data_IF_268671895609
#
_entry.id   IF_268671895609
#
_cell.length_a   1.000
_cell.length_b   1.000
_cell.length_c   1.000
_cell.angle_alpha   90.00
_cell.angle_beta   90.00
_cell.angle_gamma   90.00
#
_symmetry.space_group_name_H-M   'P 1'
#
loop_
_entity.id
_entity.type
_entity.pdbx_description
1 polymer ?
#
# COMPACT_ATOMS: atom_id res chain seq x y z
N UNK A 1 6.51 34.73 -45.16
CA UNK A 1 7.83 34.10 -44.77
C UNK A 1 7.24 32.83 -43.47
N UNK A 2 7.14 31.59 -43.75
CA UNK A 2 6.47 30.73 -43.47
C UNK A 2 7.95 30.23 -41.64
N UNK A 3 7.60 29.51 -41.01
CA UNK A 3 8.03 28.80 -40.21
C UNK A 3 9.63 28.50 -40.53
N UNK A 4 11.00 28.96 -39.84
CA UNK A 4 12.00 28.19 -40.01
C UNK A 4 12.49 26.75 -39.88
N UNK A 5 11.64 26.43 -38.91
CA UNK A 5 12.01 24.90 -38.09
C UNK A 5 10.57 24.83 -37.46
N UNK A 6 10.45 23.68 -37.75
CA UNK A 6 9.01 22.77 -37.56
C UNK A 6 9.38 21.12 -37.04
N UNK A 7 8.15 20.88 -36.17
CA UNK A 7 8.58 19.10 -35.88
C UNK A 7 7.87 18.39 -36.57
N UNK A 8 9.08 16.97 -36.56
CA UNK A 8 7.99 16.05 -37.19
C UNK A 8 6.73 15.74 -37.20
N UNK A 9 5.82 15.15 -38.08
CA UNK A 9 4.82 15.30 -37.65
C UNK A 9 4.13 16.48 -37.61
N UNK A 10 4.03 17.75 -37.99
CA UNK A 10 3.58 18.67 -38.16
C UNK A 10 2.85 19.23 -39.23
N UNK A 11 1.93 20.30 -39.69
CA UNK A 11 1.78 20.82 -40.64
C UNK A 11 1.83 21.82 -40.53
N UNK A 12 2.19 22.74 -41.91
CA UNK A 12 2.23 24.49 -42.16
C UNK A 12 1.82 24.63 -43.50
N UNK A 13 1.47 25.85 -43.64
CA UNK A 13 1.04 26.53 -44.76
C UNK A 13 1.99 27.40 -45.59
N UNK A 14 2.37 27.20 -46.78
CA UNK A 14 3.19 28.06 -47.41
C UNK A 14 2.34 28.72 -48.94
N UNK A 15 2.51 29.54 -49.42
CA UNK A 15 1.56 30.51 -50.55
C UNK A 15 2.85 30.64 -51.72
N UNK A 16 2.24 30.25 -52.82
CA UNK A 16 0.86 30.43 -53.44
C UNK A 16 0.08 29.34 -52.76
N UNK A 17 -1.14 29.38 -53.02
CA UNK A 17 -2.29 28.23 -52.52
C UNK A 17 -2.65 27.81 -53.70
N UNK A 18 -2.73 28.32 -54.96
CA UNK A 18 -3.36 27.73 -56.15
C UNK A 18 -2.53 28.42 -57.38
N UNK A 19 -2.75 28.30 -58.37
CA UNK A 19 -2.25 29.01 -59.65
C UNK A 19 -1.02 27.67 -60.30
N UNK A 20 -0.86 26.77 -59.40
CA UNK A 20 0.45 26.06 -59.75
C UNK A 20 0.50 24.53 -59.24
N UNK A 21 1.91 24.09 -59.04
CA UNK A 21 1.89 22.66 -58.47
C UNK A 21 3.21 23.07 -57.40
N UNK A 22 3.39 22.38 -56.26
CA UNK A 22 4.49 22.74 -55.11
C UNK A 22 5.30 21.11 -55.56
N UNK A 23 7.03 20.97 -55.44
CA UNK A 23 7.56 19.98 -55.20
C UNK A 23 8.67 20.37 -54.31
N UNK A 24 8.79 19.18 -53.12
CA UNK A 24 9.24 19.07 -52.59
C UNK A 24 10.84 18.33 -52.73
N UNK A 25 11.81 19.20 -52.28
CA UNK A 25 13.37 18.57 -52.03
C UNK A 25 13.90 17.43 -51.93
N UNK A 26 12.89 16.51 -50.58
CA UNK A 26 13.08 15.24 -50.10
C UNK A 26 11.36 15.00 -49.56
N UNK A 27 10.41 14.68 -50.08
CA UNK A 27 9.44 14.15 -49.88
C UNK A 27 9.37 12.89 -48.54
N UNK A 28 10.73 12.07 -47.99
CA UNK A 28 10.85 11.52 -47.08
C UNK A 28 10.58 12.68 -45.88
N UNK A 29 11.66 13.70 -46.02
CA UNK A 29 11.34 14.50 -44.56
C UNK A 29 9.91 15.36 -44.44
N UNK A 30 9.69 15.95 -45.51
CA UNK A 30 8.35 16.65 -45.74
C UNK A 30 7.57 16.58 -47.06
N UNK A 31 6.53 16.26 -47.62
CA UNK A 31 5.54 16.14 -48.64
C UNK A 31 5.07 17.60 -48.63
N UNK A 32 4.03 17.83 -49.62
CA UNK A 32 3.81 19.47 -49.88
C UNK A 32 2.43 19.16 -50.78
N UNK A 33 1.46 19.86 -50.50
CA UNK A 33 0.33 19.46 -51.36
C UNK A 33 0.01 20.81 -52.64
N UNK A 34 -0.08 20.44 -53.64
CA UNK A 34 -0.61 21.71 -54.52
C UNK A 34 -1.53 22.77 -53.68
N UNK A 35 -1.98 22.81 -53.34
CA UNK A 35 -2.38 23.99 -52.24
C UNK A 35 -1.64 24.61 -51.30
N UNK A 36 0.02 24.54 -50.98
CA UNK A 36 0.38 24.63 -50.37
C UNK A 36 0.58 23.93 -48.81
N UNK A 37 0.26 22.89 -48.50
CA UNK A 37 0.02 22.46 -47.16
C UNK A 37 1.23 21.24 -46.88
N UNK A 38 2.09 21.18 -46.25
CA UNK A 38 3.24 21.10 -45.84
C UNK A 38 2.85 19.90 -44.74
N UNK A 39 3.20 18.67 -44.59
CA UNK A 39 2.97 17.55 -43.62
C UNK A 39 4.80 16.84 -43.63
N UNK A 40 5.14 17.33 -42.28
CA UNK A 40 6.53 16.68 -41.94
C UNK A 40 6.79 15.29 -41.73
N UNK A 41 7.53 14.90 -42.06
CA UNK A 41 7.40 13.01 -41.56
C UNK A 41 8.33 12.91 -41.00
N UNK A 42 10.17 12.92 -41.21
CA UNK A 42 10.71 12.73 -40.43
C UNK A 42 11.73 13.54 -40.27
N UNK A 43 12.92 13.87 -39.05
CA UNK A 43 13.72 14.64 -38.72
C UNK A 43 14.94 15.10 -40.17
N UNK A 44 14.86 16.24 -40.47
CA UNK A 44 15.71 16.50 -41.26
C UNK A 44 15.56 18.07 -42.15
N UNK A 45 16.25 18.24 -42.81
CA UNK A 45 16.44 20.17 -43.86
C UNK A 45 15.44 19.49 -44.95
N UNK A 46 14.82 20.29 -45.43
CA UNK A 46 13.66 20.42 -46.25
C UNK A 46 13.44 21.54 -47.45
N UNK A 47 13.64 21.71 -48.55
CA UNK A 47 13.25 22.73 -49.26
C UNK A 47 12.31 22.34 -50.27
N UNK A 48 11.45 23.80 -50.72
CA UNK A 48 10.03 23.58 -51.53
C UNK A 48 10.37 24.47 -53.02
N UNK A 49 10.13 23.89 -53.79
CA UNK A 49 10.21 25.05 -55.74
C UNK A 49 8.37 24.84 -56.23
N UNK A 50 8.16 25.99 -55.83
CA UNK A 50 6.82 26.22 -57.13
C UNK A 50 7.03 26.43 -58.43
N UNK A 51 5.74 25.65 -59.07
CA UNK A 51 5.79 26.01 -60.69
C UNK A 51 4.68 26.57 -61.29
N UNK A 52 4.62 27.58 -61.66
CA UNK A 52 2.99 28.65 -62.26
C UNK A 52 2.86 27.59 -63.54
N UNK A 53 1.16 26.94 -63.08
CA UNK A 53 0.85 26.38 -63.95
C UNK A 53 0.36 27.19 -65.58
N UNK A 54 0.49 28.17 -65.72
CA UNK A 54 -0.04 29.22 -67.10
C UNK A 54 1.31 29.03 -67.67
N UNK A 55 2.30 29.23 -67.00
CA UNK A 55 3.62 30.27 -67.81
C UNK A 55 4.51 28.75 -67.59
N UNK A 56 4.56 27.85 -66.64
CA UNK A 56 5.45 26.85 -66.50
C UNK A 56 6.59 27.33 -65.97
N UNK A 57 6.61 28.35 -65.16
CA UNK A 57 7.75 29.29 -64.50
C UNK A 57 8.22 28.56 -63.26
N UNK A 58 8.98 28.43 -62.74
CA UNK A 58 9.77 28.02 -62.00
C UNK A 58 10.25 29.10 -60.61
N UNK A 59 9.23 28.60 -59.25
CA UNK A 59 10.28 30.14 -58.40
C UNK A 59 11.98 29.52 -58.19
N UNK A 60 12.47 30.37 -57.51
CA UNK A 60 13.81 30.29 -56.74
C UNK A 60 13.21 28.97 -55.60
N UNK A 61 14.58 27.86 -55.15
CA UNK A 61 13.83 27.51 -54.23
C UNK A 61 13.93 27.95 -52.99
N UNK A 62 12.82 27.40 -52.20
CA UNK A 62 12.25 28.27 -50.34
C UNK A 62 13.50 28.07 -49.62
N UNK A 63 13.61 28.91 -48.88
CA UNK A 63 14.60 29.13 -47.56
C UNK A 63 14.26 27.40 -47.22
N UNK A 64 15.67 26.92 -46.39
CA UNK A 64 15.37 25.57 -45.76
C UNK A 64 14.58 25.21 -44.91
N UNK A 65 13.33 24.70 -44.45
CA UNK A 65 12.56 24.36 -43.68
C UNK A 65 13.23 23.29 -42.57
N UNK A 66 13.86 23.56 -41.43
CA UNK A 66 14.56 22.05 -40.44
C UNK A 66 13.11 21.81 -39.96
N UNK A 67 12.91 20.25 -40.05
CA UNK A 67 12.41 19.18 -39.38
C UNK A 67 13.55 18.81 -38.02
N UNK A 68 12.66 19.28 -37.03
CA UNK A 68 13.40 18.42 -35.66
C UNK A 68 12.55 17.31 -35.51
N UNK A 69 13.12 16.14 -34.91
CA UNK A 69 12.71 15.33 -34.58
C UNK A 69 11.71 15.34 -33.20
N UNK A 70 10.55 14.71 -32.79
CA UNK A 70 9.84 14.54 -31.62
C UNK A 70 10.54 13.47 -31.22
N UNK A 71 10.58 14.28 -29.35
CA UNK A 71 11.54 13.55 -28.56
C UNK A 71 10.91 11.98 -28.30
N UNK A 72 11.55 10.56 -27.92
CA UNK A 72 11.30 9.75 -27.74
C UNK A 72 11.13 9.30 -26.44
N UNK A 73 10.14 9.05 -25.49
CA UNK A 73 9.88 8.67 -24.72
C UNK A 73 10.04 7.51 -23.71
N UNK A 74 10.42 7.08 -22.92
CA UNK A 74 10.09 5.63 -22.14
C UNK A 74 9.90 5.41 -21.16
N UNK A 75 9.36 4.28 -20.42
CA UNK A 75 9.17 4.13 -19.11
C UNK A 75 9.50 2.65 -19.00
N UNK A 76 10.72 2.63 -18.11
CA UNK A 76 11.04 0.93 -18.03
C UNK A 76 10.16 -0.05 -16.76
N UNK A 77 10.18 -0.94 -17.08
CA UNK A 77 9.39 -1.93 -16.03
C UNK A 77 8.02 -1.23 -15.94
N UNK A 78 6.78 -1.29 -15.32
CA UNK A 78 5.64 -1.40 -15.38
C UNK A 78 4.93 -0.12 -15.10
N UNK A 79 4.12 0.20 -16.07
CA UNK A 79 3.33 0.96 -16.21
C UNK A 79 1.85 1.39 -15.32
N UNK A 80 2.04 0.50 -13.67
CA UNK A 80 1.11 0.38 -12.94
C UNK A 80 1.96 0.79 -11.53
N UNK A 81 1.72 1.87 -11.01
CA UNK A 81 1.84 2.04 -9.83
C UNK A 81 0.91 2.71 -8.49
N UNK A 82 1.54 1.95 -7.28
CA UNK A 82 0.65 2.20 -5.80
C UNK A 82 0.76 3.39 -5.48
N UNK A 83 -0.31 3.68 -5.41
CA UNK A 83 -0.50 5.52 -4.40
C UNK A 83 0.70 5.46 -3.18
N UNK A 84 1.43 6.70 -3.88
CA UNK A 84 2.95 6.84 -2.95
C UNK A 84 4.04 5.92 -3.53
N UNK A 85 3.65 5.26 -4.95
CA UNK A 85 5.48 4.50 -5.24
C UNK A 85 5.76 5.85 -6.39
N UNK A 86 6.76 5.35 -6.72
CA UNK A 86 7.58 6.16 -8.03
C UNK A 86 8.03 5.42 -8.98
N UNK A 87 8.32 5.86 -10.00
CA UNK A 87 8.83 5.28 -11.26
C UNK A 87 9.28 6.25 -11.99
N UNK A 88 10.53 6.28 -13.00
CA UNK A 88 11.37 6.93 -13.95
C UNK A 88 10.63 6.36 -15.38
N UNK A 89 10.57 7.95 -15.58
CA UNK A 89 10.22 8.19 -17.30
C UNK A 89 11.88 8.57 -18.06
N UNK A 90 12.15 8.32 -19.49
CA UNK A 90 12.93 9.11 -19.96
C UNK A 90 12.60 9.84 -21.10
N UNK A 91 13.32 10.92 -21.50
CA UNK A 91 14.56 11.49 -20.66
C UNK A 91 14.15 12.13 -19.08
N UNK A 92 15.61 12.31 -18.61
CA UNK A 92 15.57 12.84 -17.56
C UNK A 92 15.84 14.21 -17.38
N UNK A 93 16.37 14.74 -18.61
CA UNK A 93 16.93 15.94 -19.15
C UNK A 93 16.32 16.92 -19.93
N UNK A 94 16.78 18.05 -20.60
CA UNK A 94 16.56 18.76 -21.40
C UNK A 94 15.13 19.18 -22.14
N UNK A 95 14.23 18.61 -21.42
CA UNK A 95 12.42 19.58 -21.67
C UNK A 95 11.87 19.43 -20.37
N UNK A 96 10.65 19.52 -20.40
CA UNK A 96 9.72 19.35 -19.53
C UNK A 96 8.45 18.39 -19.74
N UNK A 97 8.44 17.48 -18.54
CA UNK A 97 7.84 16.65 -18.51
C UNK A 97 6.06 17.33 -18.27
N UNK A 98 5.12 16.63 -18.30
CA UNK A 98 3.12 17.15 -18.29
C UNK A 98 2.83 15.97 -18.13
N UNK A 99 2.37 15.55 -16.75
CA UNK A 99 1.05 14.85 -17.12
C UNK A 99 -0.80 15.51 -17.33
N UNK A 100 -1.58 14.89 -18.03
CA UNK A 100 -2.59 14.94 -18.09
C UNK A 100 -3.45 15.17 -16.88
N UNK A 101 -3.09 14.54 -15.67
CA UNK A 101 -4.32 14.59 -14.44
C UNK A 101 -2.76 14.59 -13.45
N UNK A 102 -2.39 15.79 -13.13
CA UNK A 102 -1.34 15.83 -11.79
C UNK A 102 -1.89 15.05 -10.57
N UNK A 103 -3.30 15.14 -10.24
CA UNK A 103 -3.83 14.78 -8.99
C UNK A 103 -3.78 13.10 -9.00
N UNK A 104 -3.55 12.61 -10.18
CA UNK A 104 -3.37 10.34 -10.21
C UNK A 104 -2.30 10.37 -9.85
N UNK A 105 -1.23 11.11 -11.42
CA UNK A 105 0.28 11.53 -11.30
C UNK A 105 0.51 12.63 -11.62
N UNK A 106 1.83 12.77 -10.84
CA UNK A 106 2.65 13.75 -10.92
C UNK A 106 3.95 13.35 -11.48
N UNK A 107 4.31 14.31 -11.93
CA UNK A 107 5.66 13.73 -12.90
C UNK A 107 6.48 15.09 -12.53
N UNK A 108 8.09 14.88 -12.42
CA UNK A 108 8.93 16.04 -12.33
C UNK A 108 9.80 16.26 -13.72
N UNK A 109 10.47 17.71 -14.11
CA UNK A 109 11.15 17.57 -15.25
C UNK A 109 12.62 16.66 -15.19
N UNK A 110 13.00 15.83 -13.94
CA UNK A 110 13.66 14.80 -14.18
C UNK A 110 13.22 13.97 -14.42
N UNK A 111 11.53 13.07 -15.00
CA UNK A 111 11.11 12.23 -14.87
C UNK A 111 11.05 11.24 -14.39
N UNK A 112 10.88 11.74 -12.51
CA UNK A 112 10.65 11.06 -11.60
C UNK A 112 8.84 10.93 -11.36
N UNK A 113 7.91 10.19 -11.54
CA UNK A 113 6.70 10.19 -11.27
C UNK A 113 6.09 9.27 -10.51
N UNK A 114 5.29 10.22 -9.44
CA UNK A 114 4.67 9.64 -8.50
C UNK A 114 3.46 9.30 -7.97
N UNK A 115 2.45 8.22 -7.95
CA UNK A 115 1.08 8.10 -7.77
C UNK A 115 0.71 8.49 -6.93
N UNK A 116 -0.52 9.35 -7.04
CA UNK A 116 -1.33 10.32 -5.85
C UNK A 116 -2.22 9.65 -5.66
N UNK A 117 -3.11 9.26 -6.72
CA UNK A 117 -4.38 9.03 -6.82
C UNK A 117 -4.89 7.97 -7.66
N UNK A 118 -6.11 6.63 -7.20
CA UNK A 118 -6.01 5.34 -8.05
C UNK A 118 -6.38 6.69 -9.37
N UNK A 119 -6.48 5.89 -10.72
CA UNK A 119 -7.07 6.30 -12.25
C UNK A 119 -5.98 6.48 -12.78
N UNK A 120 -6.12 6.86 -14.14
CA UNK A 120 -5.29 6.82 -15.21
C UNK A 120 -4.79 8.18 -15.73
N UNK A 121 -3.01 8.36 -15.87
CA UNK A 121 -2.57 9.99 -16.47
C UNK A 121 -1.81 9.20 -17.59
N UNK A 122 -1.40 10.28 -18.40
CA UNK A 122 -0.84 10.26 -19.77
C UNK A 122 0.35 11.41 -19.34
N UNK A 123 1.43 11.32 -19.86
CA UNK A 123 2.71 11.43 -19.84
C UNK A 123 3.51 11.97 -20.79
N UNK A 124 3.84 13.42 -21.29
CA UNK A 124 3.85 13.98 -22.62
C UNK A 124 5.50 14.68 -22.32
N UNK A 125 6.63 14.64 -23.01
CA UNK A 125 7.78 15.42 -22.56
C UNK A 125 7.66 16.27 -24.02
N UNK A 126 8.21 17.70 -23.78
CA UNK A 126 8.30 18.46 -24.83
C UNK A 126 10.14 19.02 -24.70
N UNK A 127 10.63 18.76 -25.47
CA UNK A 127 12.12 19.24 -25.59
C UNK A 127 12.35 20.84 -25.91
N UNK A 128 13.17 21.53 -24.70
CA UNK A 128 12.95 22.72 -24.49
C UNK A 128 14.13 23.75 -25.23
N UNK A 129 14.97 22.51 -26.37
CA UNK A 129 15.76 23.41 -27.56
C UNK A 129 14.80 23.67 -28.62
N UNK A 130 13.95 22.47 -28.94
CA UNK A 130 13.56 22.32 -30.32
C UNK A 130 12.18 23.11 -30.22
N UNK A 131 11.45 22.84 -29.21
CA UNK A 131 9.85 22.98 -28.93
C UNK A 131 9.21 21.59 -28.93
N UNK A 132 9.55 20.77 -29.54
CA UNK A 132 8.92 19.56 -29.86
C UNK A 132 8.44 18.43 -28.63
N UNK A 133 7.21 18.19 -28.90
CA UNK A 133 6.81 17.61 -27.95
C UNK A 133 6.39 15.84 -28.44
N UNK A 134 6.80 15.06 -27.27
CA UNK A 134 6.63 13.65 -27.83
C UNK A 134 5.22 13.29 -28.81
N UNK A 135 5.90 12.56 -29.88
CA UNK A 135 4.55 12.05 -30.55
C UNK A 135 3.32 11.33 -29.78
N UNK A 136 3.82 10.41 -28.99
CA UNK A 136 3.12 9.69 -28.36
C UNK A 136 3.33 9.82 -26.75
N UNK A 137 2.42 9.05 -25.96
CA UNK A 137 2.32 9.32 -24.45
C UNK A 137 2.12 8.34 -23.70
N UNK A 138 2.95 8.50 -22.51
CA UNK A 138 3.38 7.27 -21.42
C UNK A 138 2.22 7.06 -20.32
N UNK A 139 1.15 6.21 -20.79
CA UNK A 139 0.05 5.77 -19.62
C UNK A 139 0.65 5.21 -18.51
N UNK A 140 0.42 5.81 -17.75
CA UNK A 140 0.48 5.13 -15.98
C UNK A 140 -0.63 5.11 -15.66
N UNK A 141 -0.92 4.25 -14.93
CA UNK A 141 -2.08 3.34 -13.98
C UNK A 141 -1.62 3.27 -12.67
N UNK A 142 -2.37 4.10 -11.89
CA UNK A 142 -2.39 4.60 -10.29
C UNK A 142 -3.45 3.64 -9.63
N UNK A 143 -2.99 2.66 -8.67
CA UNK A 143 -3.39 1.94 -7.93
C UNK A 143 -3.59 1.67 -7.11
N UNK A 144 -5.28 1.75 -5.91
CA UNK A 144 -5.20 2.01 -4.82
C UNK A 144 -4.53 1.02 -3.81
N UNK A 145 -3.84 1.45 -2.91
CA UNK A 145 -3.93 0.25 -1.86
C UNK A 145 -4.78 -0.19 -0.90
N UNK A 146 -4.76 -1.34 -0.32
CA UNK A 146 -5.33 -2.20 0.41
C UNK A 146 -5.52 -1.37 1.92
N UNK A 147 -6.93 -1.58 1.98
CA UNK A 147 -7.44 -1.04 3.23
C UNK A 147 -7.65 -2.13 4.39
N UNK A 148 -6.89 -1.57 5.96
CA UNK A 148 -6.76 -2.72 6.75
C UNK A 148 -7.36 -2.03 7.95
N UNK A 149 -8.17 -3.25 8.24
CA UNK A 149 -8.99 -2.74 9.97
C UNK A 149 -9.03 -3.69 10.68
N UNK A 150 -8.44 -3.40 12.16
CA UNK A 150 -8.39 -4.41 12.66
C UNK A 150 -10.64 -4.68 13.70
N UNK A 151 -10.38 -6.03 13.80
CA UNK A 151 -11.93 -6.13 14.25
C UNK A 151 -11.95 -5.79 15.79
N UNK A 152 -10.64 -5.94 16.52
CA UNK A 152 -10.86 -4.88 17.58
C UNK A 152 -9.26 -3.84 18.08
N UNK A 153 -9.37 -3.34 19.00
CA UNK A 153 -8.07 -2.80 19.35
C UNK A 153 -7.03 -3.37 20.18
N UNK A 154 -7.43 -4.27 20.88
CA UNK A 154 -6.87 -5.27 22.43
C UNK A 154 -6.98 -6.87 22.15
N UNK A 155 -5.64 -7.23 22.83
CA UNK A 155 -5.73 -8.79 22.37
C UNK A 155 -5.18 -9.26 23.81
N UNK A 156 -5.28 -10.80 24.31
CA UNK A 156 -4.45 -10.68 25.34
C UNK A 156 -3.12 -11.80 24.82
N UNK A 157 -2.07 -11.76 25.71
CA UNK A 157 -0.88 -12.57 24.94
C UNK A 157 -2.02 -14.40 25.21
N UNK A 158 -1.43 -15.12 24.29
CA UNK A 158 -1.74 -16.11 24.05
C UNK A 158 -3.00 -16.59 23.57
N UNK A 159 -3.71 -15.29 23.17
CA UNK A 159 -5.32 -15.52 22.08
C UNK A 159 -5.11 -14.89 20.84
N UNK A 160 -6.01 -15.51 20.00
CA UNK A 160 -6.07 -15.25 19.01
C UNK A 160 -7.24 -14.32 18.25
N UNK A 161 -6.94 -13.64 17.09
CA UNK A 161 -8.14 -12.80 16.55
C UNK A 161 -7.95 -13.03 15.13
N UNK A 162 -9.57 -13.43 14.31
CA UNK A 162 -8.87 -13.26 12.52
C UNK A 162 -9.52 -11.55 11.81
N UNK A 163 -7.85 -11.05 11.19
CA UNK A 163 -8.00 -9.96 10.10
C UNK A 163 -9.03 -10.34 8.69
N UNK A 164 -9.92 -9.38 8.55
CA UNK A 164 -10.35 -9.87 7.16
C UNK A 164 -9.36 -9.52 6.48
N UNK A 165 -9.41 -10.46 5.17
CA UNK A 165 -8.68 -10.26 3.74
C UNK A 165 -9.37 -8.96 3.09
N UNK A 166 -9.05 -8.24 2.90
CA UNK A 166 -9.39 -7.33 1.38
C UNK A 166 -9.94 -7.94 0.22
N UNK A 167 -8.88 -8.51 -0.09
CA UNK A 167 -8.67 -9.35 -1.70
C UNK A 167 -7.84 -10.72 -1.21
N UNK A 168 -7.66 -11.60 -2.65
CA UNK A 168 -6.56 -12.23 -2.32
C UNK A 168 -4.88 -11.59 -2.23
N UNK A 169 -4.60 -11.74 -0.95
CA UNK A 169 -3.01 -11.80 -0.47
C UNK A 169 -2.71 -12.21 0.65
N UNK A 170 -1.62 -11.33 0.93
CA UNK A 170 -0.45 -12.08 2.47
C UNK A 170 -0.30 -10.62 3.61
N UNK A 171 -0.97 -11.23 4.79
CA UNK A 171 -0.37 -10.83 5.64
C UNK A 171 1.04 -10.46 6.34
N UNK A 172 1.06 -9.38 6.40
CA UNK A 172 2.52 -9.26 7.64
C UNK A 172 2.29 -8.82 8.83
N UNK A 173 3.14 -9.06 9.85
CA UNK A 173 3.02 -8.28 11.17
C UNK A 173 4.34 -7.42 11.28
N UNK A 174 4.37 -6.07 11.49
CA UNK A 174 5.54 -5.26 11.62
C UNK A 174 6.29 -5.38 12.83
N UNK A 175 5.63 -6.01 13.86
CA UNK A 175 6.21 -6.42 15.19
C UNK A 175 5.63 -7.81 15.43
N UNK A 176 6.20 -9.08 14.95
CA UNK A 176 5.97 -10.32 15.15
C UNK A 176 6.35 -10.91 16.48
N UNK A 177 7.14 -10.39 17.44
CA UNK A 177 7.60 -11.03 18.37
C UNK A 177 6.18 -9.97 19.61
N UNK A 178 5.43 -9.52 19.30
CA UNK A 178 4.84 -8.89 20.00
C UNK A 178 3.53 -9.32 19.96
N UNK A 179 2.90 -9.58 18.45
CA UNK A 179 2.00 -10.36 18.09
C UNK A 179 2.28 -10.82 16.52
N UNK A 180 2.25 -11.90 16.07
CA UNK A 180 2.10 -12.63 14.95
C UNK A 180 1.20 -12.55 14.00
N UNK A 181 1.43 -12.91 12.89
CA UNK A 181 0.13 -13.32 11.80
C UNK A 181 0.40 -14.09 10.85
N UNK A 182 -0.31 -15.40 10.53
CA UNK A 182 -0.42 -16.36 9.33
C UNK A 182 -0.86 -15.62 8.05
N UNK A 183 -0.37 -15.89 6.72
CA UNK A 183 -0.82 -15.72 5.65
C UNK A 183 -2.63 -15.48 5.51
N UNK A 184 -3.13 -16.65 6.61
CA UNK A 184 -4.48 -16.29 6.19
C UNK A 184 -5.32 -15.34 6.98
N UNK A 185 -4.39 -14.48 8.10
CA UNK A 185 -4.94 -13.17 8.77
C UNK A 185 -5.11 -13.99 9.95
N UNK A 186 -4.73 -14.76 10.47
CA UNK A 186 -4.83 -15.20 12.06
C UNK A 186 -3.62 -14.71 12.91
N UNK A 187 -4.15 -13.95 13.43
CA UNK A 187 -3.34 -12.79 14.21
C UNK A 187 -3.38 -13.73 16.31
N UNK A 188 -1.97 -13.82 16.69
CA UNK A 188 -1.76 -14.30 17.76
C UNK A 188 -0.91 -13.41 18.88
N UNK A 189 -1.48 -13.10 19.93
CA UNK A 189 -0.53 -12.46 20.82
C UNK A 189 0.59 -13.27 21.35
N UNK A 190 1.64 -12.91 21.07
CA UNK A 190 3.21 -13.31 21.71
C UNK A 190 3.85 -12.63 22.94
N UNK A 191 3.48 -11.30 23.42
CA UNK A 191 3.75 -10.68 23.95
C UNK A 191 3.63 -8.93 24.76
N UNK A 192 3.63 -8.68 25.66
CA UNK A 192 2.86 -7.01 25.99
C UNK A 192 3.41 -6.13 24.80
N UNK A 193 2.51 -5.21 24.17
CA UNK A 193 2.63 -4.19 23.67
C UNK A 193 2.10 -4.03 22.45
N UNK A 194 2.74 -3.22 21.80
CA UNK A 194 1.91 -2.21 19.90
C UNK A 194 2.10 -3.17 18.69
N UNK A 195 1.44 -3.73 18.02
CA UNK A 195 1.17 -4.22 17.05
C UNK A 195 0.72 -3.50 15.96
N UNK A 196 1.53 -3.78 14.80
CA UNK A 196 0.99 -2.99 13.83
C UNK A 196 0.67 -4.46 12.29
N UNK A 197 -0.05 -4.45 11.26
CA UNK A 197 0.01 -5.43 10.38
C UNK A 197 -0.05 -4.73 9.06
N UNK A 198 -0.12 -4.86 8.11
CA UNK A 198 0.33 -4.48 6.66
C UNK A 198 -0.40 -5.77 5.89
N UNK A 199 -1.20 -5.89 4.42
CA UNK A 199 -1.48 -6.34 3.73
C UNK A 199 -1.19 -6.22 2.18
N UNK A 200 -0.59 -6.94 1.55
CA UNK A 200 0.17 -7.50 0.24
C UNK A 200 -1.19 -7.74 -0.46
N UNK A 201 -1.63 -7.16 -1.80
CA UNK A 201 -2.48 -7.38 -2.65
C UNK A 201 -2.06 -8.49 -3.95
N UNK A 202 -2.07 -9.22 -4.20
CA UNK A 202 -1.38 -10.49 -4.61
C UNK A 202 -1.48 -10.20 -6.57
N UNK A 203 -2.67 -9.91 -6.58
CA UNK A 203 -2.66 -9.43 -7.86
C UNK A 203 -2.30 -8.10 -8.71
N UNK A 204 -2.52 -7.01 -7.20
CA UNK A 204 -2.08 -5.24 -7.87
C UNK A 204 -0.53 -5.34 -7.42
N UNK A 205 0.29 -5.81 -6.17
CA UNK A 205 1.86 -6.00 -5.74
C UNK A 205 1.40 -5.07 -4.49
N UNK A 206 -0.22 -4.14 -4.27
CA UNK A 206 0.43 -3.04 -3.65
C UNK A 206 0.06 -3.53 -2.02
N UNK A 207 0.45 -2.75 -1.10
CA UNK A 207 0.62 -2.86 -0.10
C UNK A 207 -0.06 -2.05 0.99
N UNK A 208 -0.93 -2.10 1.79
CA UNK A 208 -1.47 -1.70 2.33
C UNK A 208 -0.52 -0.38 3.29
N UNK A 209 -0.89 0.54 3.81
CA UNK A 209 -0.53 1.16 4.91
C UNK A 209 -0.45 0.65 5.99
N UNK A 210 0.07 0.93 7.40
CA UNK A 210 -0.10 -0.30 8.86
C UNK A 210 -1.19 0.16 8.73
N UNK A 211 -2.27 -0.92 9.93
CA UNK A 211 -2.70 -0.86 10.41
C UNK A 211 -2.93 0.58 11.80
N UNK A 212 -4.40 0.42 12.05
CA UNK A 212 -4.14 1.08 13.89
C UNK A 212 -3.12 0.10 14.45
N UNK A 213 -3.02 0.73 15.67
CA UNK A 213 -2.23 -0.26 16.60
C UNK A 213 -3.27 -1.05 17.36
N UNK A 214 -2.57 -2.63 17.30
CA UNK A 214 -3.27 -3.69 18.43
C UNK A 214 -2.20 -3.35 19.53
N UNK A 215 -2.99 -3.07 20.64
CA UNK A 215 -2.50 -3.61 22.06
C UNK A 215 -2.81 -4.65 22.60
N UNK A 216 -1.59 -5.41 22.74
CA UNK A 216 -1.40 -6.88 23.24
C UNK A 216 -1.19 -6.54 24.83
N UNK A 217 -1.95 -7.19 25.66
CA UNK A 217 -2.23 -7.09 26.94
C UNK A 217 -1.20 -8.14 27.61
N UNK A 218 -0.52 -8.15 29.07
CA UNK A 218 -0.12 -9.38 29.37
C UNK A 218 -1.25 -10.28 30.24
N UNK A 219 -0.80 -11.53 30.42
CA UNK A 219 -1.78 -12.02 31.62
C UNK A 219 -1.31 -11.74 32.54
N UNK A 220 -2.65 -11.60 33.29
CA UNK A 220 -2.44 -11.18 35.04
C UNK A 220 -1.69 -11.97 36.09
N UNK A 221 -0.42 -11.68 36.35
CA UNK A 221 0.06 -12.77 37.05
C UNK A 221 -0.21 -12.66 38.40
N UNK A 222 -0.52 -14.01 38.62
CA UNK A 222 -1.08 -14.69 40.04
C UNK A 222 -0.43 -15.33 41.04
N UNK A 223 -0.61 -15.31 42.07
CA UNK A 223 0.05 -16.48 42.81
C UNK A 223 -0.95 -16.91 44.35
N UNK A 224 -0.07 -17.80 44.56
CA UNK A 224 -0.83 -18.72 46.11
C UNK A 224 -0.25 -18.06 47.25
N UNK A 225 -1.00 -17.28 47.93
CA UNK A 225 -0.14 -16.04 48.91
C UNK A 225 -0.40 -17.16 50.69
N UNK A 226 -0.90 -18.40 50.72
CA UNK A 226 -1.47 -19.39 51.85
C UNK A 226 -0.98 -20.93 51.36
N UNK A 227 -1.78 -21.60 52.13
CA UNK A 227 -1.15 -23.44 52.01
C UNK A 227 -1.50 -23.78 50.61
N UNK A 228 -0.70 -24.68 50.00
CA UNK A 228 -1.74 -25.34 49.19
C UNK A 228 -1.96 -26.18 49.52
N UNK A 229 -2.13 -27.02 50.84
CA UNK A 229 -2.66 -28.25 51.15
C UNK A 229 -3.56 -27.62 52.43
N UNK A 230 -4.87 -28.07 51.73
CA UNK A 230 -5.63 -27.46 53.04
C UNK A 230 -6.86 -28.47 53.59
N UNK A 231 -7.49 -28.66 54.66
CA UNK A 231 -8.77 -29.60 54.97
C UNK A 231 -9.63 -28.91 54.59
N UNK A 232 -10.88 -29.93 53.94
CA UNK A 232 -12.42 -29.77 54.21
C UNK A 232 -12.49 -28.62 54.89
N UNK A 233 -13.03 -27.36 54.66
CA UNK A 233 -13.94 -26.59 55.46
C UNK A 233 -12.87 -25.40 56.00
N UNK A 234 -11.75 -25.74 55.68
CA UNK A 234 -10.52 -24.19 55.86
C UNK A 234 -10.30 -23.59 54.47
N UNK A 235 -9.49 -22.76 54.54
CA UNK A 235 -9.24 -21.41 53.42
C UNK A 235 -8.06 -21.06 53.16
N UNK A 236 -7.76 -20.64 52.23
CA UNK A 236 -6.68 -20.24 51.36
C UNK A 236 -6.77 -19.16 51.12
N UNK A 237 -5.12 -18.48 50.82
CA UNK A 237 -5.54 -16.96 49.96
C UNK A 237 -5.05 -17.11 48.81
N UNK A 238 -5.69 -17.03 47.62
CA UNK A 238 -4.85 -15.88 45.84
C UNK A 238 -4.45 -14.62 46.05
N UNK A 239 -3.56 -14.49 45.15
CA UNK A 239 -3.53 -12.56 44.77
C UNK A 239 -3.26 -12.76 43.54
N UNK A 240 -3.66 -11.72 42.98
CA UNK A 240 -4.43 -10.31 43.51
C UNK A 240 -5.55 -10.35 44.12
N UNK A 241 -6.18 -9.85 45.22
CA UNK A 241 -7.53 -9.64 45.91
C UNK A 241 -8.32 -8.56 45.53
N UNK A 242 -7.58 -7.70 44.64
CA UNK A 242 -8.30 -6.80 43.86
C UNK A 242 -8.19 -6.67 42.20
N UNK A 243 -8.89 -5.95 41.79
CA UNK A 243 -8.81 -5.12 40.21
C UNK A 243 -8.98 -6.17 39.32
N UNK A 244 -10.14 -7.43 39.86
CA UNK A 244 -10.17 -8.13 38.66
C UNK A 244 -11.54 -9.34 39.85
N UNK A 245 -11.56 -10.37 39.13
CA UNK A 245 -12.55 -11.49 39.30
C UNK A 245 -11.67 -13.14 39.21
N UNK A 246 -11.80 -13.51 40.40
CA UNK A 246 -11.58 -15.01 40.37
C UNK A 246 -12.19 -15.82 40.28
N UNK A 247 -12.71 -16.72 39.36
CA UNK A 247 -13.18 -18.04 39.37
C UNK A 247 -12.62 -19.57 39.56
N UNK A 248 -13.17 -20.36 39.93
CA UNK A 248 -12.92 -21.67 40.67
C UNK A 248 -13.16 -22.78 39.12
N UNK A 249 -11.97 -23.44 38.66
CA UNK A 249 -12.92 -24.15 37.66
C UNK A 249 -13.45 -25.66 38.13
N UNK A 250 -13.29 -25.77 39.97
CA UNK A 250 -13.58 -27.26 40.45
C UNK A 250 -14.68 -26.44 41.58
N UNK A 251 -15.66 -25.58 41.45
CA UNK A 251 -16.16 -25.15 42.48
C UNK A 251 -16.65 -25.90 42.84
N UNK A 252 -17.12 -26.96 43.04
CA UNK A 252 -17.69 -28.47 43.80
C UNK A 252 -16.24 -28.89 44.83
N UNK A 253 -15.29 -28.68 44.63
CA UNK A 253 -14.14 -28.77 45.43
C UNK A 253 -13.80 -27.61 46.53
N UNK A 254 -13.83 -26.53 45.53
CA UNK A 254 -13.19 -25.11 46.37
C UNK A 254 -13.83 -23.86 45.81
N UNK A 255 -14.31 -22.75 46.31
CA UNK A 255 -14.67 -22.00 45.57
C UNK A 255 -14.14 -20.18 46.03
N UNK A 256 -13.98 -19.56 45.47
CA UNK A 256 -13.17 -18.46 45.66
C UNK A 256 -14.19 -17.02 45.42
N UNK A 257 -13.77 -16.06 46.63
CA UNK A 257 -14.71 -14.58 46.28
C UNK A 257 -13.49 -14.03 45.45
N UNK A 258 -14.03 -12.40 44.98
CA UNK A 258 -13.31 -11.45 44.37
C UNK A 258 -12.14 -10.94 45.72
N UNK A 259 -11.70 -11.19 46.41
CA UNK A 259 -10.72 -10.70 47.38
C UNK A 259 -9.70 -12.32 46.99
N UNK A 260 -10.13 -13.12 46.58
CA UNK A 260 -9.05 -13.79 46.47
C UNK A 260 -8.82 -15.53 47.51
N UNK A 261 -10.07 -15.21 48.44
CA UNK A 261 -10.13 -16.29 49.41
C UNK A 261 -10.62 -17.45 48.79
N UNK A 262 -10.20 -18.74 48.72
CA UNK A 262 -10.19 -19.80 48.40
C UNK A 262 -11.10 -20.36 49.87
N UNK A 263 -12.56 -21.38 49.39
CA UNK A 263 -13.05 -22.01 50.87
C UNK A 263 -13.49 -23.25 50.36
N UNK A 264 -12.39 -24.22 50.76
CA UNK A 264 -12.50 -25.54 50.58
C UNK A 264 -14.18 -26.53 51.06
N UNK A 265 -14.64 -27.25 49.80
CA UNK A 265 -15.65 -27.69 50.33
C UNK A 265 -16.07 -29.34 50.29
N UNK A 266 -15.40 -29.86 49.03
CA UNK A 266 -14.84 -31.16 49.56
C UNK A 266 -13.49 -31.59 49.04
N UNK A 267 -12.96 -33.23 49.66
CA UNK A 267 -11.53 -33.81 48.94
C UNK A 267 -11.32 -33.62 47.45
N UNK A 268 -9.72 -33.01 47.24
CA UNK A 268 -9.78 -33.25 45.89
C UNK A 268 -8.67 -32.29 45.32
N UNK A 269 -8.53 -31.71 43.86
CA UNK A 269 -7.71 -30.46 43.25
C UNK A 269 -8.35 -29.62 42.56
N UNK A 270 -8.42 -27.96 42.88
CA UNK A 270 -9.45 -27.68 42.56
C UNK A 270 -8.46 -26.00 42.16
N UNK A 271 -8.19 -25.69 40.77
CA UNK A 271 -7.60 -24.65 40.20
C UNK A 271 -8.60 -23.27 39.77
N UNK A 272 -7.61 -22.06 39.79
CA UNK A 272 -8.39 -20.88 39.44
C UNK A 272 -7.69 -20.24 38.75
N UNK A 273 -8.27 -19.17 38.11
CA UNK A 273 -8.55 -18.10 37.43
C UNK A 273 -9.16 -16.55 37.95
N UNK A 274 -7.94 -15.80 37.13
CA UNK A 274 -8.34 -14.27 37.46
C UNK A 274 -8.41 -13.69 36.24
N UNK A 275 -9.53 -12.76 35.79
CA UNK A 275 -9.91 -11.78 34.69
C UNK A 275 -9.42 -10.33 35.39
N UNK A 276 -8.96 -9.89 34.92
CA UNK A 276 -8.24 -8.30 35.30
C UNK A 276 -9.19 -7.82 34.63
N UNK A 277 -10.06 -7.03 35.41
CA UNK A 277 -11.26 -6.07 34.89
C UNK A 277 -10.71 -5.06 33.64
N UNK A 278 -9.66 -4.32 33.96
CA UNK A 278 -9.51 -2.98 33.28
C UNK A 278 -8.59 -3.75 31.63
N UNK A 279 -8.13 -4.94 31.64
CA UNK A 279 -8.08 -5.34 30.12
C UNK A 279 -8.57 -6.91 29.74
N UNK A 280 -9.75 -7.30 30.62
CA UNK A 280 -10.63 -8.32 30.38
C UNK A 280 -9.45 -10.00 30.15
N UNK A 281 -8.56 -9.79 30.26
CA UNK A 281 -7.62 -10.87 30.22
C UNK A 281 -7.09 -11.63 31.24
N UNK A 282 -7.35 -13.10 31.01
CA UNK A 282 -6.97 -14.15 31.92
C UNK A 282 -5.82 -14.59 32.47
N UNK A 283 -5.69 -14.62 33.40
CA UNK A 283 -4.61 -15.66 34.06
C UNK A 283 -4.23 -16.76 33.67
N UNK A 284 -2.90 -17.35 33.58
CA UNK A 284 -2.69 -19.02 33.39
C UNK A 284 -3.83 -19.82 34.74
N UNK A 285 -4.27 -20.96 34.79
CA UNK A 285 -4.29 -21.33 35.92
C UNK A 285 -3.45 -21.22 37.24
N UNK A 286 -3.75 -20.95 38.19
CA UNK A 286 -2.82 -21.30 39.91
C UNK A 286 -2.48 -22.67 39.56
N UNK A 287 -1.50 -22.77 40.00
CA UNK A 287 -1.07 -23.95 40.47
C UNK A 287 -2.25 -24.72 41.71
N UNK A 288 -2.52 -26.03 41.58
CA UNK A 288 -3.65 -26.60 42.56
C UNK A 288 -3.51 -26.27 43.85
N UNK A 289 -4.90 -25.97 44.31
CA UNK A 289 -5.07 -26.39 45.87
C UNK A 289 -5.68 -27.69 46.46
N UNK A 290 -4.91 -28.59 47.02
CA UNK A 290 -5.11 -29.50 47.10
C UNK A 290 -5.97 -29.57 48.57
N UNK A 291 -7.13 -30.20 48.57
CA UNK A 291 -8.00 -30.77 49.71
C UNK A 291 -8.30 -32.11 50.06
N UNK A 292 -7.67 -31.78 51.36
CA UNK A 292 -7.62 -33.27 51.93
C UNK A 292 -9.00 -33.35 52.97
N UNK A 293 -9.32 -34.79 53.14
CA UNK A 293 -10.87 -35.21 54.30
C UNK A 293 -10.76 -34.55 55.22
N UNK A 294 -11.77 -33.92 56.36
CA UNK A 294 -11.32 -33.53 57.44
C UNK A 294 -11.34 -35.38 58.55
N UNK A 295 -10.14 -34.84 59.31
CA UNK A 295 -9.57 -35.95 59.94
C UNK A 295 -11.18 -36.40 61.03
N UNK A 296 -11.29 -37.22 60.73
CA UNK A 296 -12.53 -37.82 61.83
C UNK A 296 -12.02 -38.77 62.90
N UNK A 297 -11.59 -37.62 64.08
CA UNK A 297 -11.36 -38.41 65.52
C UNK A 297 -12.12 -39.33 66.01
N UNK A 298 -12.26 -40.53 66.30
CA UNK A 298 -12.56 -41.61 66.82
C UNK A 298 -12.36 -41.64 68.33
N UNK A 299 -13.51 -41.95 69.16
CA UNK A 299 -13.64 -41.93 70.57
C UNK A 299 -13.28 -43.32 70.99
N UNK A 300 -12.31 -44.10 71.27
CA UNK A 300 -12.17 -45.66 71.56
C UNK A 300 -12.74 -45.44 72.66
N UNK A 301 -13.75 -46.40 72.92
CA UNK A 301 -14.47 -46.62 73.80
C UNK A 301 -13.94 -47.83 74.92
#
# INVERSE_FOLDING_TARGET
SGPTAVCSGSQSQIQPTSGGTWQSSNPAIATITNSGLITTLTSGSVKFIYTESVSGCKSDSSSALLVNPSPFISLPGSNQLCVGNAATVFPTVGGIWISSNGAVASVTNAGSVTGIAPGTAHLKFTNLTTGCTSKDSITIVVLSKPVVTLPQSTLCVGSTMDLTAPAAGTWTSLNPTIASVTATGTVTGMSQGLARFTFKNNATGCTSNPSSGLVVNASPFVSLAGPSEICVGNQTLLIPSTGGTWTSLQPDIADVNNEGIVTSLSAGEAYFVFTDDATGCNSDSTLSVSVSPALIAEVLG
#
